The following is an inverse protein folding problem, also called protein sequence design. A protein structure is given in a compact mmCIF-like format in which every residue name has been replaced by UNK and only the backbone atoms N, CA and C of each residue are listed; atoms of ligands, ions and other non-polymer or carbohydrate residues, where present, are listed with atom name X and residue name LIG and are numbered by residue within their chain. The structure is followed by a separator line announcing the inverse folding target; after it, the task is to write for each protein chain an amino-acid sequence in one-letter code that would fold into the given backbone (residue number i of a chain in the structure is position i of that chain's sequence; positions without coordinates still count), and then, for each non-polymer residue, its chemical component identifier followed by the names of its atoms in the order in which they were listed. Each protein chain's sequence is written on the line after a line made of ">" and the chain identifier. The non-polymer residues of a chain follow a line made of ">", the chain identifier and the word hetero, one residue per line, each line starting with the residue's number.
data_IF_218622478224
#
_entry.id   IF_218622478224
#
_cell.length_a   1.000
_cell.length_b   1.000
_cell.length_c   1.000
_cell.angle_alpha   90.00
_cell.angle_beta   90.00
_cell.angle_gamma   90.00
#
_symmetry.space_group_name_H-M   'P 1'
#
loop_
_entity.id
_entity.type
_entity.pdbx_description
1 polymer ?
#
# COMPACT_ATOMS: atom_id res chain seq x y z
N UNK A 1 10.25 21.09 -5.04
CA UNK A 1 9.57 19.56 -4.53
C UNK A 1 8.81 19.24 -3.92
N UNK A 2 7.56 19.91 -4.02
CA UNK A 2 5.98 20.12 -3.47
C UNK A 2 5.62 18.29 -2.52
N UNK A 3 5.82 18.35 -1.02
CA UNK A 3 5.46 17.06 -0.31
C UNK A 3 4.18 16.98 -0.67
N UNK A 4 3.04 17.81 -1.35
CA UNK A 4 1.29 17.48 -1.69
C UNK A 4 1.29 16.82 -2.32
N UNK A 5 1.77 16.06 -2.72
CA UNK A 5 1.83 14.62 -4.12
C UNK A 5 2.10 13.45 -2.90
N UNK A 6 2.48 13.07 -2.00
CA UNK A 6 2.22 12.03 -0.81
C UNK A 6 0.93 12.14 -0.09
N UNK A 7 -0.14 11.46 -0.42
CA UNK A 7 -1.58 11.44 0.26
C UNK A 7 -1.75 11.24 1.75
N UNK A 8 -2.85 12.17 2.04
CA UNK A 8 -2.78 12.94 3.32
C UNK A 8 -3.87 11.70 3.67
N UNK A 9 -2.90 11.03 4.99
CA UNK A 9 -3.78 10.12 6.23
C UNK A 9 -4.67 10.79 6.71
N UNK A 10 -4.88 12.23 7.11
CA UNK A 10 -5.96 12.80 7.56
C UNK A 10 -6.82 13.44 6.94
N UNK A 11 -6.89 13.03 5.24
CA UNK A 11 -7.59 13.66 4.48
C UNK A 11 -8.48 12.05 4.06
N UNK A 12 -7.50 10.93 4.16
CA UNK A 12 -8.56 9.95 4.71
C UNK A 12 -8.90 9.03 5.38
N UNK A 13 -9.19 9.65 6.46
CA UNK A 13 -10.04 9.75 8.10
C UNK A 13 -11.07 10.86 7.83
N UNK A 14 -10.64 11.84 7.08
CA UNK A 14 -12.21 12.98 7.28
C UNK A 14 -12.64 12.73 5.72
N UNK A 15 -12.49 11.89 5.01
CA UNK A 15 -13.54 11.16 4.52
C UNK A 15 -13.85 9.74 4.76
N UNK A 16 -13.55 8.88 5.21
CA UNK A 16 -14.30 7.84 6.01
C UNK A 16 -15.41 8.29 6.98
N UNK A 17 -14.98 9.69 7.82
CA UNK A 17 -15.81 10.18 8.84
C UNK A 17 -16.92 10.86 7.76
N UNK A 18 -16.93 11.46 7.18
CA UNK A 18 -17.92 12.06 6.13
C UNK A 18 -18.81 11.14 5.24
N UNK A 19 -18.11 10.07 4.78
CA UNK A 19 -19.06 9.04 3.86
C UNK A 19 -19.87 8.20 4.69
N UNK A 20 -19.17 7.66 6.00
CA UNK A 20 -19.82 7.08 6.98
C UNK A 20 -21.25 7.66 7.06
N UNK A 21 -21.13 9.08 7.83
CA UNK A 21 -22.21 10.14 7.80
C UNK A 21 -23.35 10.05 7.25
N UNK A 22 -22.94 10.50 5.29
CA UNK A 22 -23.50 10.47 4.50
C UNK A 22 -24.06 9.45 3.65
N UNK A 23 -23.44 8.03 3.19
CA UNK A 23 -23.86 7.00 3.01
C UNK A 23 -24.68 6.02 3.86
N UNK A 24 -25.03 6.56 4.92
CA UNK A 24 -25.09 5.67 5.93
C UNK A 24 -24.75 4.52 6.58
N UNK A 25 -25.02 5.05 8.38
CA UNK A 25 -23.81 3.87 8.89
C UNK A 25 -23.63 2.50 8.64
N UNK A 26 -24.53 2.05 8.26
CA UNK A 26 -24.87 0.64 8.20
C UNK A 26 -25.25 -0.69 7.08
N UNK A 27 -24.98 -0.09 5.91
CA UNK A 27 -24.84 -1.35 4.72
C UNK A 27 -23.64 -1.62 5.19
N UNK A 28 -23.00 -2.73 5.42
CA UNK A 28 -21.72 -3.09 4.66
C UNK A 28 -21.28 -3.39 3.76
N UNK A 29 -22.23 -2.47 2.38
CA UNK A 29 -21.57 -2.43 1.21
C UNK A 29 -21.02 -0.88 1.39
N UNK A 30 -22.42 0.32 1.75
CA UNK A 30 -21.73 1.71 2.23
C UNK A 30 -20.48 1.74 3.06
N UNK A 31 -20.57 0.68 3.79
CA UNK A 31 -19.25 0.79 5.03
C UNK A 31 -17.93 0.16 4.05
N UNK A 32 -18.13 -0.48 2.89
CA UNK A 32 -17.21 -0.86 2.59
C UNK A 32 -16.46 0.80 1.21
N UNK A 33 -17.81 0.89 0.75
CA UNK A 33 -17.76 2.06 -0.20
C UNK A 33 -16.99 3.00 0.20
N UNK A 34 -17.48 3.79 1.86
CA UNK A 34 -16.89 4.51 2.50
C UNK A 34 -15.49 4.27 2.53
N UNK A 35 -15.07 3.04 3.21
CA UNK A 35 -13.95 2.68 2.98
C UNK A 35 -13.06 2.97 1.62
N UNK A 36 -13.23 1.93 0.83
CA UNK A 36 -12.78 2.44 -1.08
C UNK A 36 -12.24 3.79 -1.12
N UNK A 37 -13.71 4.74 -0.99
CA UNK A 37 -13.24 6.22 -1.28
C UNK A 37 -12.07 6.88 -0.03
N UNK A 38 -11.94 6.52 1.01
CA UNK A 38 -11.23 6.87 2.27
C UNK A 38 -9.69 6.49 1.56
N UNK A 39 -9.44 5.25 1.03
CA UNK A 39 -8.70 4.41 0.93
C UNK A 39 -7.89 5.28 -0.54
N UNK A 40 -8.60 5.48 -1.50
CA UNK A 40 -8.25 6.23 -2.61
C UNK A 40 -7.74 7.53 -2.36
N UNK A 41 -8.22 8.54 -1.54
CA UNK A 41 -8.18 9.57 -1.31
C UNK A 41 -6.46 9.56 -0.10
N UNK A 42 -6.61 8.62 0.46
CA UNK A 42 -5.13 8.42 1.21
C UNK A 42 -4.07 8.12 0.07
N UNK A 43 -4.40 7.98 -1.18
CA UNK A 43 -3.36 7.21 -2.39
C UNK A 43 -2.28 6.14 -2.01
N UNK A 44 -2.16 5.77 -0.84
CA UNK A 44 -1.40 4.68 -0.55
C UNK A 44 -2.02 3.27 0.47
N UNK A 45 -2.23 2.02 0.12
CA UNK A 45 -2.49 1.29 0.84
C UNK A 45 -2.38 0.96 2.31
N UNK A 46 -1.10 1.01 2.98
CA UNK A 46 -0.98 1.51 4.28
C UNK A 46 -1.36 2.58 4.85
N UNK A 47 -1.65 3.69 4.52
CA UNK A 47 -2.41 5.00 4.87
C UNK A 47 -3.91 5.00 4.90
N UNK A 48 -4.04 4.10 4.21
CA UNK A 48 -5.69 3.93 3.59
C UNK A 48 -5.92 3.16 5.10
N UNK A 49 -5.59 2.09 5.03
CA UNK A 49 -6.05 1.02 5.96
C UNK A 49 -5.87 1.67 7.26
N UNK A 50 -5.12 2.15 7.61
CA UNK A 50 -4.49 2.71 8.96
C UNK A 50 -5.91 3.76 9.09
N UNK A 51 -5.87 4.89 8.40
CA UNK A 51 -6.60 5.90 8.03
C UNK A 51 -8.43 5.60 8.46
N UNK A 52 -9.02 4.85 7.86
CA UNK A 52 -10.14 3.74 7.80
C UNK A 52 -10.15 3.27 8.72
N UNK A 53 -9.28 2.80 9.36
CA UNK A 53 -9.54 1.72 10.86
C UNK A 53 -9.43 2.60 12.13
N UNK A 54 -9.12 4.12 11.87
CA UNK A 54 -8.99 4.88 13.04
C UNK A 54 -10.39 5.68 12.88
N UNK A 55 -10.60 5.95 11.75
CA UNK A 55 -12.40 6.16 11.32
C UNK A 55 -13.38 5.61 11.82
N UNK A 56 -13.58 4.61 11.44
CA UNK A 56 -14.42 3.44 11.88
C UNK A 56 -14.31 3.27 12.90
N UNK A 57 -13.46 3.02 14.00
CA UNK A 57 -12.86 3.21 15.60
C UNK A 57 -13.65 4.20 16.25
N UNK A 58 -13.48 5.39 15.74
CA UNK A 58 -14.44 6.28 16.21
C UNK A 58 -15.63 6.63 15.71
N UNK A 59 -16.05 6.07 14.94
CA UNK A 59 -17.64 6.48 14.59
C UNK A 59 -18.55 5.23 15.49
N UNK A 60 -18.09 3.82 15.50
CA UNK A 60 -18.00 2.62 16.49
C UNK A 60 -18.11 3.46 17.98
N UNK A 61 -17.06 3.71 18.35
CA UNK A 61 -16.96 4.41 19.93
C UNK A 61 -18.05 5.43 20.08
N UNK A 62 -18.58 5.85 19.18
CA UNK A 62 -19.61 7.48 19.05
C UNK A 62 -21.24 6.90 19.24
N UNK A 63 -21.30 5.66 18.43
CA UNK A 63 -22.39 4.86 18.18
C UNK A 63 -22.44 4.38 19.37
N UNK A 64 -21.87 3.85 20.11
CA UNK A 64 -21.81 2.95 21.26
C UNK A 64 -22.25 4.31 22.48
N UNK A 65 -21.33 5.07 22.24
CA UNK A 65 -21.52 6.17 23.40
C UNK A 65 -23.41 6.58 23.31
N UNK A 66 -23.41 7.04 22.56
CA UNK A 66 -25.08 7.47 21.72
C UNK A 66 -26.01 6.34 22.45
N UNK A 67 -25.78 4.95 22.34
CA UNK A 67 -26.68 3.84 22.06
C UNK A 67 -26.83 3.69 24.03
N UNK A 68 -25.77 3.52 24.52
CA UNK A 68 -25.47 3.75 26.62
C UNK A 68 -26.07 5.07 26.72
N UNK A 69 -26.84 6.46 26.01
CA UNK A 69 -27.07 7.49 25.95
C UNK A 69 -28.52 7.08 26.08
N UNK A 70 -29.39 6.53 27.75
CA UNK A 70 -30.84 6.13 26.88
C UNK A 70 -31.74 7.44 26.04
N UNK A 71 -32.30 6.98 24.95
CA UNK A 71 -32.21 7.24 23.50
C UNK A 71 -33.59 8.07 23.61
N UNK A 72 -34.58 8.05 24.46
CA UNK A 72 -35.89 8.88 24.41
C UNK A 72 -35.49 10.55 23.89
N UNK A 73 -34.71 11.26 24.88
CA UNK A 73 -34.78 12.71 24.52
C UNK A 73 -34.55 12.51 22.89
N UNK A 74 -33.52 12.30 22.58
CA UNK A 74 -32.49 11.98 21.54
C UNK A 74 -33.78 11.67 20.29
N UNK A 75 -34.00 10.66 20.47
CA UNK A 75 -35.14 10.32 19.01
C UNK A 75 -36.04 11.81 19.25
N UNK A 76 -36.94 12.29 19.71
CA UNK A 76 -37.69 13.65 19.94
C UNK A 76 -37.08 14.56 19.26
N UNK A 77 -35.62 14.91 19.48
CA UNK A 77 -34.86 15.89 18.76
C UNK A 77 -34.53 15.33 17.93
N UNK A 78 -34.42 14.38 17.41
CA UNK A 78 -33.44 14.09 15.69
C UNK A 78 -34.61 14.21 14.79
N UNK A 79 -36.08 13.78 15.16
CA UNK A 79 -37.08 13.61 14.57
C UNK A 79 -37.69 15.19 14.29
N UNK A 80 -37.88 15.82 15.19
CA UNK A 80 -38.39 17.14 14.91
C UNK A 80 -37.57 18.14 14.65
N UNK A 81 -36.44 18.34 14.86
CA UNK A 81 -35.08 19.33 13.99
C UNK A 81 -34.59 18.75 12.82
N UNK A 82 -34.74 17.34 12.53
CA UNK A 82 -33.59 17.51 11.24
C UNK A 82 -34.89 16.53 10.22
N UNK A 83 -35.64 16.49 10.96
CA UNK A 83 -37.16 15.37 10.17
C UNK A 83 -36.89 14.41 9.73
N UNK A 84 -37.83 13.80 9.61
CA UNK A 84 -38.30 12.15 9.03
C UNK A 84 -37.72 11.66 7.84
N UNK A 85 -36.51 12.33 7.52
CA UNK A 85 -35.74 11.56 6.37
C UNK A 85 -34.99 10.24 6.56
N UNK A 86 -34.52 9.74 5.24
CA UNK A 86 -34.12 8.38 5.19
C UNK A 86 -33.02 8.05 6.36
N UNK A 87 -32.01 9.55 6.34
CA UNK A 87 -31.13 9.58 7.12
C UNK A 87 -31.46 9.17 8.23
N UNK A 88 -32.08 10.14 9.06
CA UNK A 88 -32.64 9.91 10.29
C UNK A 88 -33.06 8.62 11.20
N UNK A 89 -33.91 8.42 9.82
CA UNK A 89 -35.07 7.13 10.72
C UNK A 89 -33.93 5.88 10.46
N UNK A 90 -33.37 5.85 9.62
CA UNK A 90 -31.97 4.82 9.67
C UNK A 90 -30.63 4.86 10.98
N UNK A 91 -30.71 6.36 10.81
CA UNK A 91 -29.48 6.40 12.65
C UNK A 91 -30.80 6.12 13.81
N UNK A 92 -32.17 6.56 13.96
CA UNK A 92 -33.08 5.57 14.71
C UNK A 92 -32.99 4.42 14.97
N UNK A 93 -33.13 3.92 13.76
CA UNK A 93 -33.26 2.27 13.35
C UNK A 93 -32.11 1.34 14.37
N UNK A 94 -30.65 2.34 13.86
CA UNK A 94 -29.16 1.91 14.58
C UNK A 94 -29.80 1.56 15.92
N UNK A 95 -30.12 3.10 16.74
CA UNK A 95 -29.62 3.12 17.92
C UNK A 95 -30.67 2.59 18.84
N UNK A 96 -32.01 1.97 18.33
CA UNK A 96 -32.66 1.30 18.82
C UNK A 96 -32.17 -0.67 18.42
N UNK A 97 -31.75 -1.22 17.70
CA UNK A 97 -30.97 -1.82 17.47
C UNK A 97 -29.70 -2.80 18.31
N UNK A 98 -28.65 -1.33 18.85
CA UNK A 98 -27.77 -1.16 19.60
C UNK A 98 -28.11 -1.43 20.68
N UNK A 99 -29.09 -0.60 21.15
CA UNK A 99 -29.90 -0.48 22.76
C UNK A 99 -30.52 -1.65 23.13
N UNK A 100 -30.78 -2.66 22.19
CA UNK A 100 -31.07 -4.23 22.37
C UNK A 100 -29.99 -5.20 22.79
N UNK A 101 -29.11 -4.76 22.34
CA UNK A 101 -27.75 -5.40 22.66
C UNK A 101 -27.02 -5.43 24.08
N UNK A 102 -26.74 -6.71 24.28
CA UNK A 102 -25.38 -6.27 25.40
C UNK A 102 -24.03 -5.72 24.97
N UNK A 103 -23.65 -5.37 25.56
CA UNK A 103 -22.38 -4.03 25.99
C UNK A 103 -21.53 -4.70 24.76
N UNK A 104 -21.39 -6.26 25.52
CA UNK A 104 -20.57 -7.16 24.43
C UNK A 104 -21.06 -7.31 22.80
N UNK A 105 -22.15 -7.91 22.67
CA UNK A 105 -23.20 -7.88 21.38
C UNK A 105 -22.86 -6.69 20.83
N UNK A 106 -23.37 -5.47 21.24
CA UNK A 106 -22.64 -3.95 20.28
C UNK A 106 -21.75 -3.79 20.00
N UNK A 107 -20.30 -3.89 20.62
CA UNK A 107 -18.91 -4.39 20.48
C UNK A 107 -18.65 -5.43 18.77
N UNK A 108 -19.37 -6.48 19.60
CA UNK A 108 -19.11 -7.46 17.87
C UNK A 108 -20.00 -7.18 16.76
N UNK A 109 -20.98 -6.38 16.81
CA UNK A 109 -21.69 -5.85 15.81
C UNK A 109 -20.86 -4.75 15.11
N UNK A 110 -20.38 -3.55 16.17
CA UNK A 110 -19.71 -2.20 15.45
C UNK A 110 -18.40 -3.28 14.72
N UNK A 111 -17.97 -3.97 15.45
CA UNK A 111 -16.91 -4.22 14.51
C UNK A 111 -16.63 -5.09 13.22
N UNK A 112 -18.04 -6.06 13.20
CA UNK A 112 -18.52 -6.67 11.84
C UNK A 112 -18.88 -6.24 11.12
N UNK A 113 -19.42 -5.13 11.37
CA UNK A 113 -20.12 -4.64 10.18
C UNK A 113 -20.15 -3.09 10.14
N UNK A 114 -18.85 -2.83 10.74
CA UNK A 114 -18.42 -1.15 10.58
C UNK A 114 -16.96 -1.28 10.36
N UNK A 115 -16.30 -1.78 11.69
CA UNK A 115 -14.82 -1.68 11.57
C UNK A 115 -14.21 -2.59 10.25
N UNK A 116 -14.33 -3.79 10.04
CA UNK A 116 -13.67 -4.70 9.47
C UNK A 116 -13.93 -4.33 7.96
N UNK A 117 -15.25 -3.96 7.39
CA UNK A 117 -15.81 -3.43 6.18
C UNK A 117 -15.03 -2.45 5.38
N UNK A 118 -14.81 -1.27 6.19
CA UNK A 118 -14.37 -0.47 6.12
C UNK A 118 -12.82 -0.01 6.10
N UNK A 119 -12.19 -0.65 6.87
CA UNK A 119 -10.74 -1.21 7.44
C UNK A 119 -10.57 -1.75 5.79
N UNK A 120 -10.97 -2.94 5.72
CA UNK A 120 -10.67 -3.58 4.05
C UNK A 120 -11.18 -2.74 3.29
N UNK A 121 -12.11 -1.99 3.04
CA UNK A 121 -12.12 -1.10 1.72
C UNK A 121 -11.33 -0.47 1.68
N UNK A 122 -10.67 0.51 2.98
CA UNK A 122 -9.29 1.46 2.87
C UNK A 122 -8.43 0.84 2.36
N UNK A 123 -8.33 -0.56 2.83
CA UNK A 123 -6.84 -1.23 2.36
C UNK A 123 -7.18 -1.47 0.57
N UNK A 124 -8.39 -1.68 0.00
CA UNK A 124 -8.54 -2.22 -1.20
C UNK A 124 -8.42 -0.94 -1.86
N UNK A 125 -9.43 0.58 -1.58
CA UNK A 125 -9.08 2.12 -2.13
C UNK A 125 -7.76 2.38 -2.04
N UNK A 126 -6.75 1.99 -1.41
CA UNK A 126 -5.06 2.34 -0.77
C UNK A 126 -4.44 1.93 -2.03
N UNK A 127 -4.82 0.55 -2.34
CA UNK A 127 -4.29 -0.30 -3.33
C UNK A 127 -4.21 -0.36 -4.48
N UNK A 128 -5.68 0.49 -4.70
CA UNK A 128 -6.11 0.67 -6.32
C UNK A 128 -5.30 1.64 -6.99
N UNK A 129 -5.03 3.05 -6.33
CA UNK A 129 -4.47 4.29 -6.27
C UNK A 129 -2.65 3.87 -6.66
N UNK A 130 -2.46 3.40 -5.40
CA UNK A 130 -0.72 3.24 -5.09
C UNK A 130 -0.03 2.20 -6.11
N UNK A 131 -0.72 1.37 -7.01
CA UNK A 131 -0.41 0.74 -7.76
C UNK A 131 -0.05 1.95 -9.37
N UNK A 132 -0.99 2.63 -9.14
CA UNK A 132 -1.13 3.77 -10.32
C UNK A 132 0.50 4.38 -10.38
N UNK A 133 0.52 5.00 -8.79
CA UNK A 133 1.42 5.80 -8.35
C UNK A 133 3.08 5.09 -8.48
N UNK A 134 2.77 3.84 -8.43
CA UNK A 134 4.69 3.35 -8.21
C UNK A 134 4.75 2.88 -9.66
N UNK A 135 3.34 2.95 -11.07
CA UNK A 135 3.90 2.71 -12.21
C UNK A 135 4.42 4.45 -12.86
N UNK A 136 3.58 5.70 -12.17
CA UNK A 136 3.91 6.83 -12.97
C UNK A 136 4.86 7.38 -12.02
N UNK A 137 5.53 6.92 -11.09
CA UNK A 137 6.36 7.61 -10.25
C UNK A 137 7.47 6.48 -10.43
N UNK A 138 7.45 5.21 -10.85
CA UNK A 138 8.48 4.32 -11.02
C UNK A 138 9.46 5.01 -11.48
N UNK A 139 10.87 5.20 -10.69
CA UNK A 139 11.75 5.90 -11.35
C UNK A 139 11.98 5.60 -12.54
N UNK A 140 11.92 6.21 -13.90
CA UNK A 140 12.33 6.43 -14.82
C UNK A 140 13.27 5.73 -14.59
N UNK A 141 14.01 4.75 -14.64
CA UNK A 141 15.04 3.51 -15.09
C UNK A 141 15.45 4.20 -16.25
N UNK A 142 16.33 5.06 -16.09
CA UNK A 142 17.35 5.56 -17.25
C UNK A 142 17.58 4.18 -17.52
N UNK A 143 16.97 3.42 -18.50
CA UNK A 143 17.36 2.40 -19.65
C UNK A 143 18.80 2.74 -19.63
N UNK A 144 19.84 2.73 -18.72
CA UNK A 144 21.05 3.35 -18.83
C UNK A 144 21.37 2.44 -20.14
N UNK A 145 21.47 4.19 -20.79
CA UNK A 145 21.49 3.91 -22.55
C UNK A 145 22.29 2.36 -22.48
N UNK A 146 21.71 1.33 -23.75
CA UNK A 146 21.95 0.66 -23.27
C UNK A 146 23.37 0.17 -22.94
N UNK A 147 23.48 0.06 -21.80
CA UNK A 147 25.29 0.12 -22.01
C UNK A 147 26.19 -0.31 -22.93
N UNK A 148 26.75 0.70 -23.47
CA UNK A 148 27.17 0.24 -25.29
C UNK A 148 27.69 -0.95 -24.92
N UNK A 149 26.94 -2.03 -25.86
CA UNK A 149 26.82 -3.61 -25.57
C UNK A 149 28.91 -3.92 -24.98
N UNK A 150 28.77 -4.32 -23.35
CA UNK A 150 30.16 -4.70 -23.12
C UNK A 150 30.72 -4.62 -24.40
N UNK A 151 31.71 -3.64 -24.82
CA UNK A 151 32.67 -3.96 -25.72
C UNK A 151 33.57 -5.14 -25.30
N UNK A 152 33.24 -6.14 -25.74
CA UNK A 152 34.23 -7.57 -25.35
C UNK A 152 35.17 -6.79 -25.58
N UNK A 153 36.04 -6.06 -24.17
CA UNK A 153 37.51 -6.25 -23.61
C UNK A 153 38.08 -6.57 -25.02
N UNK A 154 39.01 -5.40 -25.84
CA UNK A 154 39.69 -6.10 -26.75
C UNK A 154 40.80 -7.13 -26.46
N UNK A 155 40.50 -8.19 -27.22
CA UNK A 155 41.60 -9.81 -26.95
C UNK A 155 42.52 -9.41 -26.43
N UNK A 156 42.75 -9.87 -24.85
CA UNK A 156 43.63 -9.06 -23.85
C UNK A 156 44.95 -9.40 -25.23
N UNK A 157 45.75 -8.13 -24.90
CA UNK A 157 47.06 -8.42 -25.78
C UNK A 157 48.04 -9.49 -25.80
N UNK A 158 47.40 -10.57 -26.98
CA UNK A 158 48.38 -11.98 -26.69
C UNK A 158 49.53 -11.58 -26.52
N UNK A 159 50.52 -10.75 -27.39
CA UNK A 159 51.87 -10.60 -27.47
C UNK A 159 52.40 -9.91 -26.30
N UNK A 160 50.89 -9.63 -25.42
CA UNK A 160 51.91 -9.54 -23.43
C UNK A 160 52.18 -10.55 -22.75
N UNK A 161 51.13 -11.01 -23.13
CA UNK A 161 51.11 -12.74 -22.36
C UNK A 161 51.96 -13.37 -22.88
N UNK A 162 52.36 -13.65 -24.37
CA UNK A 162 53.30 -14.47 -24.84
C UNK A 162 54.77 -13.63 -23.97
N UNK A 163 55.17 -12.44 -24.18
CA UNK A 163 56.30 -12.01 -23.61
C UNK A 163 56.04 -12.34 -21.97
N UNK A 164 55.69 -12.62 -21.40
CA UNK A 164 55.56 -12.54 -20.04
C UNK A 164 55.68 -13.97 -19.94
N UNK A 165 54.88 -14.92 -20.72
CA UNK A 165 55.44 -16.57 -20.85
C UNK A 165 57.30 -16.90 -21.14
N UNK A 166 57.63 -16.20 -21.90
CA UNK A 166 58.85 -15.76 -22.46
C UNK A 166 59.64 -15.70 -21.31
N UNK A 167 59.79 -14.47 -20.21
CA UNK A 167 60.13 -14.31 -19.38
C UNK A 167 60.54 -15.35 -18.04
N UNK A 168 59.09 -15.75 -17.83
CA UNK A 168 58.85 -17.01 -16.93
C UNK A 168 60.00 -18.48 -17.24
N UNK A 169 59.83 -18.50 -18.51
CA UNK A 169 60.33 -19.81 -19.04
C UNK A 169 61.86 -19.36 -19.03
N UNK A 170 62.63 -18.03 -19.45
CA UNK A 170 64.00 -17.75 -19.07
C UNK A 170 64.37 -17.69 -18.04
N UNK A 171 63.65 -16.96 -16.54
CA UNK A 171 63.78 -17.04 -15.96
C UNK A 171 63.79 -18.52 -14.64
N UNK A 172 63.26 -20.01 -15.34
CA UNK A 172 63.91 -20.95 -15.35
C UNK A 172 62.44 -21.19 -13.86
N UNK A 173 61.36 -20.52 -14.37
CA UNK A 173 60.30 -20.70 -13.32
C UNK A 173 59.43 -21.65 -13.77
N UNK A 174 59.45 -21.83 -14.79
CA UNK A 174 58.38 -22.72 -15.75
C UNK A 174 59.09 -23.66 -16.64
N UNK A 175 58.77 -24.75 -16.76
CA UNK A 175 59.15 -26.12 -17.09
C UNK A 175 59.21 -26.03 -18.54
N UNK A 176 60.00 -26.45 -19.94
CA UNK A 176 59.84 -26.05 -21.34
C UNK A 176 58.74 -26.89 -21.67
N UNK A 177 57.77 -27.72 -21.23
CA UNK A 177 56.86 -28.81 -21.61
C UNK A 177 55.44 -28.01 -20.91
N UNK A 178 55.85 -27.05 -19.83
CA UNK A 178 54.58 -26.19 -19.55
C UNK A 178 54.64 -25.14 -19.81
N UNK A 179 55.98 -24.33 -20.41
CA UNK A 179 55.84 -23.03 -21.16
C UNK A 179 55.15 -23.41 -23.11
N UNK A 180 55.34 -24.77 -23.66
CA UNK A 180 54.33 -24.72 -24.72
C UNK A 180 53.45 -25.32 -24.90
N UNK A 181 52.57 -26.15 -23.69
CA UNK A 181 51.19 -26.32 -23.49
C UNK A 181 50.79 -24.93 -23.42
N UNK A 182 51.29 -24.06 -22.31
CA UNK A 182 50.53 -22.33 -22.35
C UNK A 182 50.77 -22.01 -23.56
N UNK A 183 51.59 -21.56 -24.51
CA UNK A 183 51.82 -21.05 -25.45
C UNK A 183 50.76 -21.64 -26.61
N UNK A 184 50.65 -22.80 -26.70
CA UNK A 184 49.54 -23.57 -27.37
C UNK A 184 48.21 -22.91 -27.38
N UNK A 185 47.93 -22.95 -25.71
CA UNK A 185 46.55 -22.42 -26.00
C UNK A 185 46.17 -20.73 -26.25
N UNK A 186 47.19 -20.23 -25.94
CA UNK A 186 47.36 -18.94 -26.32
C UNK A 186 47.23 -18.11 -28.21
N UNK A 187 48.51 -19.39 -28.73
CA UNK A 187 48.25 -18.98 -30.35
C UNK A 187 46.95 -19.84 -30.80
N UNK A 188 46.19 -20.86 -30.41
CA UNK A 188 45.21 -21.58 -31.08
C UNK A 188 45.28 -22.11 -32.05
N UNK A 189 46.35 -23.37 -32.21
CA UNK A 189 46.58 -23.82 -33.26
C UNK A 189 46.15 -24.87 -32.33
N UNK A 190 45.12 -26.06 -33.04
CA UNK A 190 44.69 -27.27 -32.78
C UNK A 190 44.77 -28.28 -34.42
#
# INVERSE_FOLDING_TARGET
>A
MDDNDQGSMTAGLITALLLMLVLGLFYFVYALIAGIIAGIVSRRTAKGAIGSLIGSAIVAAVILILSLYEFSSAKSFLTSDLGNGPYVSGLIGLLQSYSSLTLTGAIITSVVNLVIPVTAGGYIGGSLVGRRYAIENAPVVEVSKPAPAKTQAPPPDQDKQLQRLKKMHESGTISNEEYENLKNRFTGDR
#
